data_IF_586480813813
#
_entry.id   IF_586480813813
#
_cell.length_a   1.000
_cell.length_b   1.000
_cell.length_c   1.000
_cell.angle_alpha   90.00
_cell.angle_beta   90.00
_cell.angle_gamma   90.00
#
_symmetry.space_group_name_H-M   'P 1'
#
loop_
_entity.id
_entity.type
_entity.pdbx_description
1 polymer ?
#
# COMPACT_ATOMS: atom_id res chain seq x y z
N UNK A 1 -4.57 -14.68 -14.45
CA UNK A 1 -3.35 -14.19 -14.77
C UNK A 1 -3.91 -13.64 -16.48
N UNK A 2 -5.09 -14.05 -16.93
CA UNK A 2 -5.69 -12.80 -18.00
C UNK A 2 -5.91 -11.45 -17.84
N UNK A 3 -6.70 -11.33 -16.59
CA UNK A 3 -7.01 -9.60 -16.54
C UNK A 3 -5.64 -9.05 -15.99
N UNK A 4 -4.26 -9.21 -15.28
CA UNK A 4 -3.34 -8.90 -15.16
C UNK A 4 -2.67 -8.14 -16.34
N UNK A 5 -2.34 -9.12 -17.28
CA UNK A 5 -1.70 -9.04 -18.69
C UNK A 5 -2.30 -7.80 -19.23
N UNK A 6 -3.69 -7.35 -19.55
CA UNK A 6 -4.64 -6.29 -19.98
C UNK A 6 -3.89 -5.07 -19.68
N UNK A 7 -3.76 -5.13 -18.07
CA UNK A 7 -3.28 -3.83 -17.63
C UNK A 7 -1.70 -3.10 -17.54
N UNK A 8 -0.39 -4.49 -17.33
CA UNK A 8 0.37 -4.53 -17.57
C UNK A 8 0.87 -3.73 -19.56
N UNK A 9 -0.31 -4.38 -20.27
CA UNK A 9 0.34 -3.67 -21.55
C UNK A 9 -0.30 -2.35 -21.71
N UNK A 10 -1.37 -2.42 -21.27
CA UNK A 10 -2.17 -0.60 -21.18
C UNK A 10 -0.81 0.16 -20.32
N UNK A 11 0.35 -0.49 -19.57
CA UNK A 11 0.83 0.30 -18.48
C UNK A 11 0.25 0.69 -17.05
N UNK A 12 -1.03 0.59 -17.27
CA UNK A 12 -1.48 0.56 -15.58
C UNK A 12 -0.86 0.07 -14.70
N UNK A 13 -0.50 -0.94 -14.84
CA UNK A 13 -0.06 -2.09 -13.56
C UNK A 13 1.87 -2.50 -14.08
N UNK A 14 2.72 -1.88 -13.21
CA UNK A 14 4.04 -2.40 -12.93
C UNK A 14 4.65 -2.90 -12.54
N UNK A 15 5.27 -4.31 -12.50
CA UNK A 15 5.75 -5.23 -11.42
C UNK A 15 6.82 -4.48 -11.42
N UNK A 16 7.35 -4.23 -10.30
CA UNK A 16 8.94 -3.49 -10.26
C UNK A 16 9.84 -4.78 -9.77
N UNK A 17 9.40 -5.86 -9.18
CA UNK A 17 10.45 -6.56 -8.59
C UNK A 17 10.66 -6.47 -7.45
N UNK A 18 12.21 -7.01 -6.80
CA UNK A 18 12.61 -6.53 -5.69
C UNK A 18 13.27 -5.04 -5.96
N UNK A 19 13.43 -4.35 -4.66
CA UNK A 19 14.00 -2.84 -5.18
C UNK A 19 14.50 -2.65 -3.87
N UNK A 20 15.89 -1.85 -4.01
CA UNK A 20 16.02 -0.82 -2.82
C UNK A 20 16.01 0.62 -2.51
N UNK A 21 15.58 1.10 -3.83
CA UNK A 21 14.85 2.73 -3.65
C UNK A 21 13.34 2.72 -3.41
N UNK A 22 12.98 2.15 -2.09
CA UNK A 22 11.72 1.99 -1.36
C UNK A 22 11.23 3.57 -1.01
N UNK A 23 12.24 4.50 -0.82
CA UNK A 23 12.02 5.43 -0.55
C UNK A 23 11.47 6.08 -1.75
N UNK A 24 12.00 6.63 -2.78
CA UNK A 24 11.76 7.18 -3.95
C UNK A 24 10.63 6.78 -4.71
N UNK A 25 10.68 5.47 -4.27
CA UNK A 25 9.39 4.39 -4.83
C UNK A 25 8.17 5.18 -4.24
N UNK A 26 8.19 5.13 -3.34
CA UNK A 26 6.87 5.73 -2.29
C UNK A 26 6.74 7.28 -2.11
N UNK A 27 7.70 8.08 -2.36
CA UNK A 27 7.67 9.76 -2.58
C UNK A 27 7.16 9.72 -4.35
N UNK A 28 7.00 9.15 -5.06
CA UNK A 28 6.67 9.04 -6.54
C UNK A 28 5.28 8.81 -6.46
N UNK A 29 4.67 7.98 -5.28
CA UNK A 29 3.18 7.43 -5.20
C UNK A 29 2.33 8.48 -4.51
N UNK A 30 1.19 8.18 -5.04
CA UNK A 30 0.39 9.21 -4.23
C UNK A 30 -0.50 8.99 -3.23
N UNK A 31 -0.72 7.71 -3.46
CA UNK A 31 -1.38 6.52 -2.25
C UNK A 31 -0.72 5.38 -2.33
N UNK A 32 -0.62 4.71 -0.85
CA UNK A 32 -0.11 3.66 -0.82
C UNK A 32 -1.46 2.50 -0.39
N UNK A 33 -1.57 1.00 -1.09
CA UNK A 33 -2.20 0.28 -0.35
C UNK A 33 -1.70 -1.11 0.21
N UNK A 34 -2.35 -1.03 1.16
CA UNK A 34 -1.37 -2.24 2.28
C UNK A 34 -2.41 -3.28 2.68
N UNK A 35 -3.04 -4.30 0.82
CA UNK A 35 -4.05 -5.13 1.61
C UNK A 35 -3.46 -6.80 1.88
N UNK A 36 -2.77 -6.45 3.27
CA UNK A 36 -2.82 -7.79 4.18
C UNK A 36 -3.71 -8.52 4.62
N UNK A 37 -3.63 -10.09 4.50
CA UNK A 37 -5.10 -10.97 5.17
C UNK A 37 -4.73 -11.42 6.73
N UNK A 38 -3.42 -11.35 7.25
CA UNK A 38 -2.78 -11.76 8.32
C UNK A 38 -1.85 -10.32 8.87
N UNK A 39 -2.36 -10.53 10.58
CA UNK A 39 -1.57 -9.15 10.91
C UNK A 39 -0.05 -8.74 11.11
N UNK A 40 0.35 -8.19 10.77
CA UNK A 40 1.85 -7.52 10.09
C UNK A 40 2.02 -5.97 10.98
N UNK A 41 3.84 -6.19 11.11
CA UNK A 41 3.66 -4.67 11.93
C UNK A 41 4.33 -3.73 10.91
N UNK A 42 3.36 -3.77 9.80
CA UNK A 42 2.92 -3.23 8.43
C UNK A 42 4.15 -1.89 8.60
N UNK A 43 5.57 -2.42 8.28
CA UNK A 43 6.69 -1.28 8.01
C UNK A 43 6.23 -0.74 7.06
N UNK A 44 5.81 -0.67 5.60
CA UNK A 44 5.06 0.13 4.46
C UNK A 44 4.56 1.36 5.11
N UNK A 45 3.61 1.26 5.36
CA UNK A 45 2.54 2.33 6.32
C UNK A 45 3.55 3.26 7.28
N UNK A 46 4.30 2.61 8.02
CA UNK A 46 5.10 3.65 8.83
C UNK A 46 5.67 4.78 7.55
N UNK A 47 6.56 3.59 6.81
CA UNK A 47 7.31 4.72 5.71
C UNK A 47 6.29 5.50 4.74
N UNK A 48 5.37 4.87 4.53
CA UNK A 48 4.54 6.08 3.82
C UNK A 48 3.79 7.21 4.30
N UNK A 49 3.48 7.08 5.84
CA UNK A 49 3.33 8.16 6.86
C UNK A 49 4.17 9.43 6.81
N UNK A 50 5.17 8.69 7.18
CA UNK A 50 7.01 9.27 7.20
C UNK A 50 6.96 10.21 6.00
N UNK A 51 6.05 9.94 4.66
CA UNK A 51 6.49 11.02 3.90
C UNK A 51 4.82 11.08 3.06
N UNK A 52 4.13 11.17 3.92
CA UNK A 52 2.76 12.00 4.41
C UNK A 52 1.91 11.28 3.18
N UNK A 53 1.95 10.17 2.65
CA UNK A 53 0.48 9.66 1.87
C UNK A 53 -0.03 9.05 2.47
N UNK A 54 -1.39 9.21 2.14
CA UNK A 54 -2.29 8.06 2.43
C UNK A 54 -2.48 6.52 2.39
N UNK A 55 -2.97 6.43 3.26
CA UNK A 55 -3.07 4.82 3.24
C UNK A 55 -4.07 3.89 3.22
N UNK A 56 -4.42 2.91 2.27
CA UNK A 56 -5.34 2.37 2.24
C UNK A 56 -5.18 1.00 2.91
N UNK A 57 -5.62 0.54 4.32
CA UNK A 57 -5.17 -0.90 4.47
C UNK A 57 -6.43 -1.59 5.37
N UNK A 58 -5.82 -2.92 5.19
CA UNK A 58 -6.73 -4.06 5.91
C UNK A 58 -6.68 -3.95 7.16
N UNK A 59 -8.05 -4.15 8.24
CA UNK A 59 -8.45 -3.64 9.23
C UNK A 59 -8.32 -5.62 10.38
N UNK A 60 -6.90 -5.05 10.27
CA UNK A 60 -6.27 -6.08 10.95
C UNK A 60 -4.73 -6.12 12.12
N UNK A 61 -5.00 -6.24 12.96
CA UNK A 61 -3.54 -6.16 13.63
C UNK A 61 -3.05 -5.01 13.42
N UNK A 62 -1.42 -4.74 13.22
CA UNK A 62 -0.86 -3.21 13.09
C UNK A 62 -1.48 -2.10 11.93
N UNK A 63 -1.39 -2.88 10.83
CA UNK A 63 -2.25 -1.68 10.04
C UNK A 63 -2.94 -1.10 10.44
N UNK A 64 -4.53 -1.97 11.28
CA UNK A 64 -5.36 -1.09 12.06
C UNK A 64 -5.07 0.05 13.24
N UNK A 65 -3.79 0.14 13.54
CA UNK A 65 -3.12 1.01 14.64
C UNK A 65 -2.97 2.04 14.00
N UNK A 66 -2.13 1.43 13.12
CA UNK A 66 -1.00 2.41 11.99
C UNK A 66 -2.04 3.56 11.21
N UNK A 67 -3.35 3.48 10.97
CA UNK A 67 -4.14 4.22 9.95
C UNK A 67 -5.19 5.32 10.86
N UNK A 68 -5.33 6.06 10.99
CA UNK A 68 -6.55 6.96 11.25
C UNK A 68 -7.73 6.86 10.05
N UNK A 69 -8.56 6.59 10.31
CA UNK A 69 -9.70 6.59 9.55
C UNK A 69 -9.94 8.29 9.00
N UNK A 70 -10.46 8.55 7.47
CA UNK A 70 -10.32 9.84 7.10
C UNK A 70 -9.55 10.97 7.41
N UNK A 71 -8.29 10.63 8.64
CA UNK A 71 -7.38 11.91 8.14
C UNK A 71 -5.89 11.36 8.07
N UNK A 72 -5.89 10.07 7.94
CA UNK A 72 -4.10 9.35 7.61
C UNK A 72 -4.73 8.13 6.48
N UNK A 73 -5.90 7.53 6.25
CA UNK A 73 -6.02 7.00 4.97
C UNK A 73 -7.51 6.25 5.35
N UNK A 74 -7.18 5.04 4.96
CA UNK A 74 -8.81 4.46 5.22
C UNK A 74 -8.49 2.77 6.04
N UNK A 75 -9.84 2.21 6.63
CA UNK A 75 -9.29 0.59 6.91
C UNK A 75 -10.38 0.53 6.26
N UNK A 76 -9.86 -0.79 5.77
CA UNK A 76 -11.20 -1.83 4.84
C UNK A 76 -10.97 -3.11 5.46
N UNK A 77 -12.35 -4.19 5.15
CA UNK A 77 -12.34 -5.91 5.75
C UNK A 77 -11.01 -6.27 5.11
N UNK A 78 -10.34 -7.41 5.31
CA UNK A 78 -9.30 -7.91 4.49
C UNK A 78 -10.26 -8.92 4.20
N UNK A 79 -9.45 -9.01 2.95
CA UNK A 79 -10.29 -10.05 1.49
C UNK A 79 -9.94 -11.62 1.84
#
# INVERSE_FOLDING_TARGET
>A
MKAAKKFIESGHLRLLGIRRDVAQLIAATDILVFPSTVPHFARPIIEASAMAKPVVASDIGGPKELVAPDETGLLIPPG
#
